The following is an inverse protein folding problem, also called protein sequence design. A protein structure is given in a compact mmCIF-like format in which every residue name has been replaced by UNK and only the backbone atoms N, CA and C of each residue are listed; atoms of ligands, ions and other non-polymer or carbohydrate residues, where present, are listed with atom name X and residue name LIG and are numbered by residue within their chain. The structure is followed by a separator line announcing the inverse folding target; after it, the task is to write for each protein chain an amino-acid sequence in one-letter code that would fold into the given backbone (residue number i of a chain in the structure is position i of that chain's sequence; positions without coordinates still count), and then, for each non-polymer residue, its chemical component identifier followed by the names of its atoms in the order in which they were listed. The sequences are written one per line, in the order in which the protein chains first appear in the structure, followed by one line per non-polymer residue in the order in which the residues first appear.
data_IF_266591549469
#
_entry.id   IF_266591549469
#
_cell.length_a   1.000
_cell.length_b   1.000
_cell.length_c   1.000
_cell.angle_alpha   90.00
_cell.angle_beta   90.00
_cell.angle_gamma   90.00
#
_symmetry.space_group_name_H-M   'P 1'
#
loop_
_entity.id
_entity.type
_entity.pdbx_description
1 polymer ?
#
# COMPACT_ATOMS: atom_id res chain seq x y z
N UNK A 1 8.69 -38.10 0.04
CA UNK A 1 8.33 -38.86 -1.50
C UNK A 1 7.37 -38.41 -1.91
N UNK A 2 6.35 -37.60 -2.26
CA UNK A 2 5.52 -36.94 -3.38
C UNK A 2 5.92 -36.91 -4.64
N UNK A 3 5.21 -37.32 -5.80
CA UNK A 3 4.00 -36.69 -6.14
C UNK A 3 2.71 -37.62 -6.79
N UNK A 4 2.05 -37.37 -6.18
CA UNK A 4 0.57 -38.06 -6.80
C UNK A 4 0.26 -36.43 -8.00
N UNK A 5 0.32 -36.65 -9.38
CA UNK A 5 -0.33 -35.81 -10.20
C UNK A 5 -1.63 -35.77 -10.42
N UNK A 6 -2.29 -35.15 -9.61
CA UNK A 6 -3.99 -34.82 -9.62
C UNK A 6 -4.50 -34.40 -11.28
N UNK A 7 -5.32 -34.94 -11.69
CA UNK A 7 -5.36 -35.14 -13.12
C UNK A 7 -5.77 -33.72 -13.42
N UNK A 8 -5.63 -32.93 -14.99
CA UNK A 8 -5.90 -31.88 -14.87
C UNK A 8 -7.27 -31.81 -15.75
N UNK A 9 -8.06 -31.10 -15.37
CA UNK A 9 -9.44 -31.09 -16.19
C UNK A 9 -9.45 -30.62 -17.22
N UNK A 10 -10.61 -31.01 -17.62
CA UNK A 10 -10.77 -30.75 -18.90
C UNK A 10 -11.30 -29.55 -19.52
N UNK A 11 -10.97 -29.29 -20.55
CA UNK A 11 -11.18 -27.88 -21.41
C UNK A 11 -12.75 -27.82 -20.98
N UNK A 12 -13.57 -27.40 -20.75
CA UNK A 12 -15.16 -26.78 -20.68
C UNK A 12 -15.38 -26.42 -22.14
N UNK A 13 -15.25 -26.81 -23.00
CA UNK A 13 -15.61 -26.36 -24.97
C UNK A 13 -16.90 -26.19 -24.79
N UNK A 14 -17.94 -26.60 -24.08
CA UNK A 14 -19.31 -26.48 -24.53
C UNK A 14 -20.07 -25.74 -24.60
N UNK A 15 -21.20 -24.99 -25.16
CA UNK A 15 -22.06 -23.51 -25.70
C UNK A 15 -22.44 -23.75 -23.93
N UNK A 16 -23.03 -22.88 -23.22
CA UNK A 16 -23.09 -22.77 -21.51
C UNK A 16 -24.94 -22.59 -22.51
N UNK A 17 -25.41 -22.94 -21.42
CA UNK A 17 -27.28 -23.14 -21.70
C UNK A 17 -27.72 -21.82 -21.14
N UNK A 18 -28.29 -21.18 -22.76
CA UNK A 18 -28.95 -19.53 -22.69
C UNK A 18 -29.80 -19.67 -21.21
N UNK A 19 -30.03 -20.57 -20.67
CA UNK A 19 -31.06 -20.43 -19.26
C UNK A 19 -30.25 -19.57 -18.03
N UNK A 20 -28.88 -19.83 -18.33
CA UNK A 20 -27.89 -19.32 -17.11
C UNK A 20 -27.71 -17.81 -17.42
N UNK A 21 -28.45 -16.74 -18.32
CA UNK A 21 -28.27 -15.40 -18.53
C UNK A 21 -29.15 -14.16 -17.79
N UNK A 22 -29.96 -14.69 -17.05
CA UNK A 22 -31.01 -13.85 -16.40
C UNK A 22 -30.35 -13.45 -15.27
N UNK A 23 -29.56 -14.00 -14.55
CA UNK A 23 -28.59 -13.70 -13.18
C UNK A 23 -27.73 -13.10 -13.04
N UNK A 24 -26.85 -12.84 -14.64
CA UNK A 24 -25.53 -12.17 -14.78
C UNK A 24 -25.23 -10.86 -14.80
N UNK A 25 -26.48 -9.83 -14.69
CA UNK A 25 -25.99 -8.42 -15.11
C UNK A 25 -26.87 -7.71 -13.80
N UNK A 26 -25.75 -7.68 -13.11
CA UNK A 26 -25.73 -7.17 -11.82
C UNK A 26 -25.56 -5.39 -12.30
N UNK A 27 -26.18 -4.42 -12.34
CA UNK A 27 -25.76 -3.51 -13.03
C UNK A 27 -24.36 -2.48 -12.70
N UNK A 28 -23.45 -2.27 -13.33
CA UNK A 28 -22.87 -2.34 -13.37
C UNK A 28 -22.36 -0.85 -12.33
N UNK A 29 -23.06 -0.09 -11.48
CA UNK A 29 -23.75 0.47 -10.61
C UNK A 29 -23.91 0.55 -8.98
N UNK A 30 -24.39 -1.16 -9.03
CA UNK A 30 -24.83 -1.08 -7.83
C UNK A 30 -23.61 -1.56 -6.77
N UNK A 31 -22.74 -0.70 -5.87
CA UNK A 31 -21.42 -0.73 -5.72
C UNK A 31 -22.25 -2.03 -4.77
N UNK A 32 -21.09 -2.69 -4.97
CA UNK A 32 -20.40 -4.28 -4.40
C UNK A 32 -21.23 -4.13 -2.68
N UNK A 33 -22.21 -4.60 -2.18
CA UNK A 33 -22.81 -4.80 -0.97
C UNK A 33 -21.89 -4.83 0.06
N UNK A 34 -20.99 -3.59 0.82
CA UNK A 34 -20.26 -3.71 2.14
C UNK A 34 -20.48 -5.14 2.65
N UNK A 35 -19.66 -5.70 2.34
CA UNK A 35 -19.69 -7.64 3.16
C UNK A 35 -18.85 -7.18 4.27
N UNK A 36 -19.65 -7.43 5.42
CA UNK A 36 -18.44 -7.31 6.80
C UNK A 36 -17.91 -8.71 6.71
N UNK A 37 -16.77 -8.32 7.81
CA UNK A 37 -16.13 -9.57 7.35
C UNK A 37 -15.51 -10.06 9.19
N UNK A 38 -15.11 -11.35 9.31
CA UNK A 38 -14.76 -11.38 10.50
C UNK A 38 -13.09 -11.94 10.49
N UNK A 39 -12.45 -11.43 11.89
CA UNK A 39 -11.08 -11.90 11.59
C UNK A 39 -11.08 -12.84 12.33
N UNK A 40 -10.39 -13.66 12.05
CA UNK A 40 -10.11 -15.21 12.59
C UNK A 40 -8.73 -15.29 12.91
N UNK A 41 -8.26 -15.62 14.01
CA UNK A 41 -7.04 -16.03 14.74
C UNK A 41 -6.78 -18.18 14.19
N UNK A 42 -5.87 -17.88 12.91
CA UNK A 42 -5.76 -18.67 12.57
C UNK A 42 -5.07 -20.28 13.07
N UNK A 43 -4.60 -19.80 14.57
CA UNK A 43 -4.02 -20.90 15.49
C UNK A 43 -5.42 -21.33 16.33
N UNK A 44 -6.08 -20.23 16.94
CA UNK A 44 -7.30 -20.62 17.40
C UNK A 44 -8.37 -21.24 16.82
N UNK A 45 -8.42 -20.88 15.82
CA UNK A 45 -9.95 -20.87 14.86
C UNK A 45 -10.91 -19.72 15.62
N UNK A 46 -10.59 -18.55 16.63
CA UNK A 46 -11.41 -17.84 17.78
C UNK A 46 -11.44 -16.85 16.79
N UNK A 47 -12.85 -15.98 16.66
CA UNK A 47 -13.47 -14.56 15.91
C UNK A 47 -13.07 -13.37 17.10
N UNK A 48 -11.45 -12.89 16.89
CA UNK A 48 -11.17 -11.80 17.34
C UNK A 48 -11.87 -10.49 17.15
N UNK A 49 -12.34 -10.29 16.28
CA UNK A 49 -13.29 -9.06 15.91
C UNK A 49 -13.64 -9.59 14.70
N UNK A 50 -14.77 -8.03 14.48
CA UNK A 50 -15.49 -7.79 13.01
C UNK A 50 -15.85 -6.65 12.64
N UNK A 51 -15.80 -6.29 11.67
CA UNK A 51 -15.29 -5.20 10.45
C UNK A 51 -16.97 -5.21 9.53
N UNK A 52 -17.89 -3.94 9.48
CA UNK A 52 -18.55 -3.61 8.52
C UNK A 52 -17.79 -3.38 7.06
N UNK A 53 -16.46 -3.55 6.78
CA UNK A 53 -16.14 -3.68 5.52
C UNK A 53 -14.27 -3.91 5.53
N UNK A 54 -14.36 -4.26 4.19
CA UNK A 54 -12.69 -4.53 4.24
C UNK A 54 -12.02 -2.99 4.62
N UNK A 55 -12.22 -1.91 4.03
CA UNK A 55 -11.87 -0.59 4.24
C UNK A 55 -11.37 -0.54 5.80
N UNK A 56 -12.13 -0.71 6.32
CA UNK A 56 -12.96 -0.44 7.96
C UNK A 56 -11.50 -1.01 8.87
N UNK A 57 -11.42 -2.48 8.52
CA UNK A 57 -10.09 -3.57 8.94
C UNK A 57 -8.88 -3.05 8.59
N UNK A 58 -8.84 -2.45 7.16
CA UNK A 58 -7.60 -1.85 6.70
C UNK A 58 -7.30 -0.79 7.19
N UNK A 59 -8.20 -0.23 7.38
CA UNK A 59 -8.13 1.19 8.41
C UNK A 59 -7.33 1.04 9.66
N UNK A 60 -8.25 0.12 10.17
CA UNK A 60 -7.41 -0.36 11.53
C UNK A 60 -6.05 -0.93 11.68
N UNK A 61 -5.72 -2.00 10.90
CA UNK A 61 -4.74 -2.68 10.91
C UNK A 61 -3.63 -1.98 10.18
N UNK A 62 -3.53 -0.49 9.32
CA UNK A 62 -3.28 -0.04 8.60
C UNK A 62 -2.24 -0.52 7.17
N UNK A 63 -3.19 -1.50 6.52
CA UNK A 63 -3.07 -2.50 5.26
C UNK A 63 -3.82 -1.26 4.36
N UNK A 64 -3.64 -2.50 2.92
CA UNK A 64 -4.44 -1.52 1.99
C UNK A 64 -5.91 -2.88 1.96
N UNK A 65 -6.58 -1.84 1.60
CA UNK A 65 -8.16 -2.33 1.58
C UNK A 65 -8.53 -4.11 0.72
N UNK A 66 -7.54 -3.82 -0.92
CA UNK A 66 -7.18 -4.87 -1.57
C UNK A 66 -6.39 -6.02 -1.13
N UNK A 67 -5.38 -6.06 -0.10
CA UNK A 67 -4.64 -7.08 0.81
C UNK A 67 -5.95 -8.15 1.24
N UNK A 68 -6.67 -7.39 1.79
CA UNK A 68 -7.72 -7.75 2.66
C UNK A 68 -8.84 -8.62 2.08
N UNK A 69 -9.31 -7.75 0.97
CA UNK A 69 -9.92 -8.49 0.09
C UNK A 69 -9.66 -9.55 -0.66
N UNK A 70 -8.04 -10.14 -1.21
CA UNK A 70 -7.58 -10.87 -1.35
C UNK A 70 -7.48 -11.77 -0.57
N UNK A 71 -7.19 -11.56 0.87
CA UNK A 71 -7.03 -12.16 1.97
C UNK A 71 -8.80 -13.28 2.13
N UNK A 72 -9.81 -12.60 1.95
CA UNK A 72 -11.14 -13.15 2.35
C UNK A 72 -11.15 -14.03 1.11
N UNK A 73 -11.03 -13.46 -0.44
CA UNK A 73 -11.48 -14.64 -1.33
C UNK A 73 -10.35 -15.88 -1.49
N UNK A 74 -9.11 -15.78 -1.26
CA UNK A 74 -8.20 -16.69 -1.27
C UNK A 74 -8.01 -17.26 -0.17
N UNK A 75 -8.35 -17.21 0.73
CA UNK A 75 -8.37 -17.95 2.24
C UNK A 75 -7.10 -18.03 2.94
N UNK A 76 -5.92 -16.85 2.27
CA UNK A 76 -4.57 -16.51 2.67
C UNK A 76 -4.37 -15.80 4.14
N UNK A 77 -3.80 -15.76 5.28
CA UNK A 77 -2.71 -15.13 6.64
C UNK A 77 -2.69 -14.00 5.79
N UNK A 78 -3.48 -12.59 6.54
CA UNK A 78 -2.97 -11.15 6.47
C UNK A 78 -2.81 -10.83 7.72
N UNK A 79 -1.31 -10.10 8.06
CA UNK A 79 -1.41 -9.41 9.47
C UNK A 79 -1.38 -10.79 10.58
N UNK A 80 -0.97 -11.48 10.09
CA UNK A 80 -0.91 -12.67 11.21
C UNK A 80 -2.85 -13.69 11.58
N UNK A 81 -3.71 -12.44 10.75
CA UNK A 81 -5.01 -13.27 10.84
C UNK A 81 -5.76 -13.97 9.38
N UNK A 82 -6.32 -14.75 9.79
CA UNK A 82 -7.20 -15.63 8.74
C UNK A 82 -8.52 -13.82 8.60
N UNK A 83 -9.18 -13.80 7.54
CA UNK A 83 -9.95 -13.26 6.79
C UNK A 83 -11.30 -13.69 6.44
N UNK A 84 -12.46 -13.63 7.39
CA UNK A 84 -13.68 -14.52 6.48
C UNK A 84 -14.62 -13.74 6.26
N UNK A 85 -15.11 -13.48 5.44
CA UNK A 85 -16.93 -13.03 5.09
C UNK A 85 -17.89 -13.44 6.25
N UNK A 86 -18.56 -12.49 7.34
CA UNK A 86 -19.26 -12.52 8.04
C UNK A 86 -20.58 -13.18 7.14
N UNK A 87 -21.35 -14.20 8.33
CA UNK A 87 -22.69 -14.61 8.00
C UNK A 87 -23.59 -13.17 7.60
N UNK A 88 -24.50 -13.05 6.57
CA UNK A 88 -25.80 -12.31 6.53
C UNK A 88 -25.85 -11.56 7.42
N UNK A 89 -26.71 -12.84 8.69
CA UNK A 89 -26.97 -12.60 10.08
C UNK A 89 -26.26 -12.10 11.03
N UNK A 90 -25.11 -11.97 10.63
CA UNK A 90 -24.25 -12.06 12.04
C UNK A 90 -24.70 -10.07 12.02
N UNK A 91 -25.28 -9.73 13.64
CA UNK A 91 -24.92 -8.43 14.11
C UNK A 91 -23.97 -8.24 14.35
N UNK A 92 -23.55 -6.94 13.40
CA UNK A 92 -22.29 -6.61 13.40
C UNK A 92 -22.42 -5.65 14.70
N UNK A 93 -21.49 -5.98 15.70
CA UNK A 93 -21.35 -5.67 16.80
C UNK A 93 -20.82 -4.23 16.22
N UNK A 94 -21.30 -2.94 16.35
CA UNK A 94 -21.08 -1.65 16.05
C UNK A 94 -20.35 -1.28 17.03
N UNK A 95 -18.88 -1.57 17.08
CA UNK A 95 -17.68 -0.72 17.38
C UNK A 95 -18.08 0.42 18.03
N UNK A 96 -18.44 0.37 19.17
CA UNK A 96 -19.25 1.44 19.77
C UNK A 96 -18.37 2.64 20.00
N UNK A 97 -18.94 3.41 18.74
CA UNK A 97 -17.71 4.65 17.93
C UNK A 97 -17.68 5.35 19.57
N UNK A 98 -15.63 4.65 19.47
CA UNK A 98 -14.48 5.20 20.23
C UNK A 98 -14.84 6.75 20.20
N UNK A 99 -14.89 7.16 21.92
CA UNK A 99 -15.20 8.58 21.65
C UNK A 99 -14.40 9.68 21.00
N UNK A 100 -14.72 10.15 20.60
CA UNK A 100 -13.68 11.04 19.80
C UNK A 100 -12.64 11.40 20.06
N UNK A 101 -12.14 11.09 21.53
CA UNK A 101 -11.04 11.90 22.25
C UNK A 101 -10.05 11.34 21.68
N UNK A 102 -9.44 10.20 21.01
CA UNK A 102 -8.32 9.97 20.35
C UNK A 102 -8.45 10.26 18.95
N UNK A 103 -9.31 11.79 18.48
CA UNK A 103 -8.31 12.71 17.85
C UNK A 103 -6.97 12.47 17.72
N UNK A 104 -5.96 11.71 16.21
CA UNK A 104 -4.78 12.43 16.69
C UNK A 104 -4.78 14.04 16.55
N UNK A 105 -4.03 14.42 17.64
CA UNK A 105 -4.24 15.61 17.73
C UNK A 105 -3.10 16.49 16.27
N UNK A 106 -4.17 16.72 15.11
CA UNK A 106 -3.93 17.14 13.80
C UNK A 106 -2.54 17.22 13.72
N UNK A 107 -1.80 16.26 12.73
CA UNK A 107 -0.32 16.35 12.38
C UNK A 107 -0.12 17.96 11.78
N UNK A 108 0.59 18.92 12.61
CA UNK A 108 0.59 20.15 12.11
C UNK A 108 1.15 19.45 10.68
N UNK A 109 0.30 20.36 9.50
CA UNK A 109 0.66 20.47 8.33
C UNK A 109 1.69 21.02 7.92
N UNK A 110 3.06 19.97 8.15
CA UNK A 110 4.40 20.77 8.09
C UNK A 110 3.95 20.65 6.64
N UNK A 111 4.10 22.30 6.55
CA UNK A 111 3.99 22.88 5.23
C UNK A 111 5.76 22.93 4.80
N UNK A 112 5.52 21.90 3.27
CA UNK A 112 6.86 21.23 3.15
C UNK A 112 7.15 22.76 2.60
N UNK A 113 8.17 23.30 3.22
CA UNK A 113 8.95 25.02 2.70
C UNK A 113 9.42 23.89 2.03
N UNK A 114 9.18 24.09 0.34
CA UNK A 114 10.25 23.56 -0.80
C UNK A 114 10.95 24.74 -0.34
N UNK A 115 12.01 24.28 0.12
CA UNK A 115 13.41 24.35 -0.24
C UNK A 115 14.10 24.49 -0.90
N UNK A 116 13.84 26.07 -2.20
CA UNK A 116 14.14 26.27 -3.18
C UNK A 116 15.61 25.76 -3.10
N UNK A 117 16.04 24.92 -4.10
CA UNK A 117 17.46 24.68 -4.27
C UNK A 117 18.05 25.57 -4.91
N UNK A 118 19.06 26.62 -4.60
CA UNK A 118 19.75 27.86 -5.69
C UNK A 118 20.54 27.02 -6.35
N UNK A 119 19.83 27.34 -7.71
CA UNK A 119 20.52 27.06 -8.77
C UNK A 119 21.24 26.48 -8.80
N UNK A 120 22.56 25.40 -9.94
CA UNK A 120 23.57 24.83 -9.73
C UNK A 120 24.94 25.75 -10.09
N UNK A 121 24.51 26.36 -11.02
CA UNK A 121 25.61 27.65 -11.44
C UNK A 121 25.43 28.68 -10.89
N UNK A 122 25.22 28.92 -9.38
CA UNK A 122 25.84 30.00 -8.32
C UNK A 122 27.05 29.33 -7.51
N UNK A 123 27.29 28.17 -7.51
CA UNK A 123 28.65 27.79 -6.96
C UNK A 123 29.70 27.57 -7.67
N UNK A 124 29.55 27.45 -9.14
CA UNK A 124 30.57 27.19 -9.86
C UNK A 124 31.22 28.64 -10.40
N UNK A 125 30.58 29.37 -10.66
CA UNK A 125 31.22 31.07 -10.17
C UNK A 125 32.27 31.28 -9.41
N UNK A 126 31.53 31.31 -7.78
CA UNK A 126 32.60 30.99 -6.70
C UNK A 126 33.88 30.15 -6.70
N UNK A 127 33.48 29.27 -7.09
CA UNK A 127 35.19 28.49 -7.33
C UNK A 127 35.61 28.97 -8.62
N UNK A 128 35.06 29.57 -9.36
CA UNK A 128 36.15 29.70 -10.50
C UNK A 128 37.09 31.54 -10.45
N UNK A 129 36.38 32.19 -9.35
CA UNK A 129 36.91 33.17 -9.08
C UNK A 129 38.65 33.05 -7.83
N UNK A 130 38.39 31.97 -7.26
CA UNK A 130 39.74 31.05 -6.09
C UNK A 130 40.57 31.03 -6.89
N UNK A 131 40.80 30.19 -7.80
CA UNK A 131 41.88 29.67 -8.73
C UNK A 131 42.55 31.05 -9.65
N UNK A 132 42.07 32.00 -9.66
CA UNK A 132 43.05 33.43 -10.27
C UNK A 132 43.64 33.99 -9.46
N UNK A 133 43.72 33.66 -7.90
CA UNK A 133 45.21 34.43 -7.35
C UNK A 133 46.08 33.52 -6.76
N UNK A 134 46.62 32.69 -7.68
CA UNK A 134 47.61 31.77 -7.36
C UNK A 134 49.08 32.16 -8.17
N UNK A 135 48.86 32.55 -9.61
CA UNK A 135 49.55 32.40 -11.01
C UNK A 135 50.75 33.63 -10.98
N UNK A 136 50.52 34.41 -10.33
CA UNK A 136 51.83 35.43 -10.11
C UNK A 136 52.90 35.42 -9.41
N UNK A 137 53.61 34.62 -9.08
CA UNK A 137 54.72 34.67 -8.01
C UNK A 137 55.95 33.90 -9.06
N UNK A 138 56.32 33.74 -10.20
CA UNK A 138 57.57 33.09 -10.55
C UNK A 138 57.60 33.53 -11.52
N UNK A 139 58.01 35.06 -11.35
CA UNK A 139 59.17 35.89 -12.24
C UNK A 139 60.30 35.55 -10.93
N UNK A 140 61.71 35.63 -11.95
CA UNK A 140 62.99 35.81 -11.14
C UNK A 140 63.54 34.56 -10.67
N UNK A 141 64.50 33.73 -11.01
CA UNK A 141 65.64 33.62 -10.84
C UNK A 141 66.34 32.90 -12.16
N UNK A 142 66.97 33.94 -13.02
CA UNK A 142 68.58 33.96 -12.63
C UNK A 142 69.40 33.03 -13.45
N UNK A 143 69.50 33.80 -14.52
CA UNK A 143 71.71 33.53 -14.81
C UNK A 143 72.53 32.34 -15.25
N UNK A 144 72.73 32.16 -15.99
CA UNK A 144 74.01 33.02 -16.70
C UNK A 144 74.82 31.60 -16.49
N UNK A 145 75.05 30.59 -17.43
CA UNK A 145 76.87 30.59 -17.41
C UNK A 145 77.10 29.68 -18.33
N UNK A 146 78.48 30.04 -19.10
CA UNK A 146 79.25 30.08 -20.15
C UNK A 146 79.53 28.93 -21.25
#
# INVERSE_FOLDING_TARGET
IWPEKLPRSPPCSGPRPAECQLLARVPAGLMAPKLAIQQVDPSTGQVVGMYSSCSEAARAFGLVPSSINMAVNKHYVCAGYSWVPAPLDAEVPTLKKRPAAFACPSRPRVRSRVRRRPAASARMLEAMAAVKEEEDEDEEEADEDE
#
